data_IF_402174749155
#
_entry.id   IF_402174749155
#
_cell.length_a   1.000
_cell.length_b   1.000
_cell.length_c   1.000
_cell.angle_alpha   90.00
_cell.angle_beta   90.00
_cell.angle_gamma   90.00
#
_symmetry.space_group_name_H-M   'P 1'
#
loop_
_entity.id
_entity.type
_entity.pdbx_description
1 polymer ?
#
# COMPACT_ATOMS: atom_id res chain seq x y z
N UNK A 1 6.93 5.51 -26.82
CA UNK A 1 6.82 4.58 -28.40
C UNK A 1 5.83 3.22 -28.35
N UNK A 2 5.35 2.35 -27.18
CA UNK A 2 4.66 2.06 -26.92
C UNK A 2 3.08 2.42 -27.02
N UNK A 3 2.87 3.64 -26.80
CA UNK A 3 1.76 4.01 -26.09
C UNK A 3 1.15 4.75 -27.62
N UNK A 4 2.29 5.50 -28.83
CA UNK A 4 1.73 5.74 -30.22
C UNK A 4 1.73 4.15 -30.60
N UNK A 5 2.06 3.31 -30.63
CA UNK A 5 1.90 2.39 -31.21
C UNK A 5 0.56 1.59 -30.84
N UNK A 6 0.21 1.80 -29.58
CA UNK A 6 -1.24 1.19 -29.82
C UNK A 6 -2.40 2.02 -29.72
N UNK A 7 -1.67 3.71 -29.92
CA UNK A 7 -3.11 4.35 -30.08
C UNK A 7 -4.10 3.75 -31.24
N UNK A 8 -3.69 3.17 -32.29
CA UNK A 8 -4.36 2.29 -33.48
C UNK A 8 -5.14 1.52 -32.74
N UNK A 9 -4.93 0.32 -31.69
CA UNK A 9 -5.42 -0.24 -30.95
C UNK A 9 -7.15 0.32 -30.66
N UNK A 10 -6.60 1.64 -29.93
CA UNK A 10 -7.82 2.24 -28.71
C UNK A 10 -8.68 3.24 -30.01
N UNK A 11 -8.09 3.28 -30.82
CA UNK A 11 -8.61 3.93 -31.79
C UNK A 11 -9.80 3.27 -32.46
N UNK A 12 -9.53 2.18 -32.90
CA UNK A 12 -10.03 1.46 -33.29
C UNK A 12 -11.38 0.27 -32.70
N UNK A 13 -10.74 0.05 -31.11
CA UNK A 13 -12.04 -0.27 -30.09
C UNK A 13 -12.71 0.64 -29.66
N UNK A 14 -12.49 1.98 -29.91
CA UNK A 14 -13.60 2.92 -29.95
C UNK A 14 -14.79 3.71 -30.46
N UNK A 15 -14.00 3.02 -32.27
CA UNK A 15 -15.07 2.84 -33.10
C UNK A 15 -15.73 1.75 -33.11
N UNK A 16 -15.74 0.74 -32.73
CA UNK A 16 -16.13 -0.30 -32.29
C UNK A 16 -17.61 -0.16 -31.48
N UNK A 17 -16.71 1.08 -30.22
CA UNK A 17 -18.41 1.20 -29.47
C UNK A 17 -17.55 0.60 -27.84
N UNK A 18 -16.34 -0.22 -27.89
CA UNK A 18 -15.89 -0.44 -26.77
C UNK A 18 -15.68 0.49 -25.55
N UNK A 19 -15.92 0.79 -24.35
CA UNK A 19 -14.98 1.47 -23.29
C UNK A 19 -13.65 0.86 -22.88
N UNK A 20 -13.04 1.44 -23.30
CA UNK A 20 -11.61 0.83 -23.16
C UNK A 20 -10.85 1.89 -21.85
N UNK A 21 -10.21 1.42 -20.77
CA UNK A 21 -9.32 1.78 -20.39
C UNK A 21 -7.72 1.32 -20.67
N UNK A 22 -6.99 1.83 -20.76
CA UNK A 22 -5.34 1.40 -21.13
C UNK A 22 -4.04 2.36 -19.97
N UNK A 23 -3.47 1.77 -19.94
CA UNK A 23 -2.11 1.55 -19.50
C UNK A 23 -0.85 1.30 -19.58
N UNK A 24 -0.31 1.43 -20.78
CA UNK A 24 0.90 1.07 -21.10
C UNK A 24 0.55 -0.32 -21.76
N UNK A 25 0.70 -1.28 -21.61
CA UNK A 25 0.15 -2.57 -22.20
C UNK A 25 -0.44 -3.39 -21.28
N UNK A 26 -1.47 -2.98 -20.00
CA UNK A 26 -2.47 -2.89 -19.22
C UNK A 26 -3.54 -2.69 -19.63
N UNK A 27 -4.56 -3.07 -20.89
CA UNK A 27 -5.78 -3.37 -21.20
C UNK A 27 -7.23 -3.28 -20.22
N UNK A 28 -8.15 -2.67 -19.94
CA UNK A 28 -9.50 -3.35 -19.46
C UNK A 28 -10.37 -2.77 -20.31
N UNK A 29 -11.38 -3.94 -20.59
CA UNK A 29 -12.27 -3.57 -21.32
C UNK A 29 -13.57 -3.66 -20.45
N UNK A 30 -14.69 -2.32 -20.97
CA UNK A 30 -15.84 -2.57 -20.00
C UNK A 30 -16.78 -3.47 -20.82
N UNK A 31 -17.84 -4.38 -20.24
CA UNK A 31 -18.63 -5.34 -21.17
C UNK A 31 -20.29 -5.09 -20.10
N UNK A 32 -20.93 -4.92 -20.76
CA UNK A 32 -22.39 -5.03 -19.69
C UNK A 32 -22.60 -6.48 -19.78
N UNK A 33 -22.40 -7.63 -20.32
CA UNK A 33 -22.48 -9.16 -19.97
C UNK A 33 -21.32 -9.86 -20.63
N UNK A 34 -21.68 -10.97 -20.27
CA UNK A 34 -20.49 -11.84 -20.64
C UNK A 34 -20.16 -12.30 -21.82
N UNK A 35 -21.25 -12.31 -22.63
CA UNK A 35 -21.13 -12.66 -23.94
C UNK A 35 -20.58 -11.44 -24.99
N UNK A 36 -20.65 -9.56 -24.25
CA UNK A 36 -20.22 -8.80 -24.80
C UNK A 36 -18.61 -8.72 -24.78
N UNK A 37 -18.49 -9.63 -23.21
CA UNK A 37 -16.76 -9.44 -22.92
C UNK A 37 -16.12 -10.42 -23.65
N UNK A 38 -16.50 -11.63 -23.79
CA UNK A 38 -16.18 -12.62 -25.07
C UNK A 38 -15.89 -12.25 -26.58
N UNK A 39 -16.82 -11.30 -26.58
CA UNK A 39 -16.84 -10.62 -28.17
C UNK A 39 -15.54 -9.67 -28.27
N UNK A 40 -15.75 -8.67 -27.04
CA UNK A 40 -14.92 -7.81 -27.08
C UNK A 40 -13.24 -8.46 -27.08
N UNK A 41 -12.75 -9.71 -26.46
CA UNK A 41 -11.91 -9.94 -26.19
C UNK A 41 -11.34 -10.67 -27.50
N UNK A 42 -11.92 -11.67 -28.00
CA UNK A 42 -12.17 -12.10 -29.38
C UNK A 42 -11.63 -10.82 -30.74
N UNK A 43 -12.17 -9.72 -30.53
CA UNK A 43 -11.89 -8.78 -31.64
C UNK A 43 -10.67 -8.10 -31.47
N UNK A 44 -10.50 -7.75 -29.90
CA UNK A 44 -8.95 -7.08 -29.09
C UNK A 44 -7.97 -7.96 -29.70
N UNK A 45 -7.97 -9.06 -29.11
CA UNK A 45 -7.17 -10.66 -29.77
C UNK A 45 -6.85 -10.55 -31.30
N UNK A 46 -7.56 -9.88 -31.98
CA UNK A 46 -7.09 -10.05 -33.98
C UNK A 46 -7.11 -8.97 -33.82
N UNK A 47 -7.16 -7.39 -33.26
CA UNK A 47 -6.43 -6.49 -33.66
C UNK A 47 -5.14 -6.56 -32.94
N UNK A 48 -4.67 -7.02 -32.09
CA UNK A 48 -3.65 -7.13 -31.35
C UNK A 48 -2.28 -8.26 -32.04
N UNK A 49 -2.69 -9.24 -32.50
CA UNK A 49 -2.12 -10.06 -33.15
C UNK A 49 -2.43 -10.18 -34.39
N UNK A 50 -3.11 -9.75 -34.96
CA UNK A 50 -3.62 -9.91 -36.35
C UNK A 50 -2.75 -8.60 -37.09
N UNK A 51 -3.64 -7.26 -36.94
CA UNK A 51 -2.58 -6.15 -37.48
C UNK A 51 -1.40 -5.32 -36.86
N UNK A 52 -1.67 -5.36 -35.39
CA UNK A 52 -0.44 -5.19 -34.86
C UNK A 52 0.96 -6.02 -34.76
N UNK A 53 0.59 -7.41 -35.05
CA UNK A 53 1.45 -8.11 -34.85
C UNK A 53 2.10 -8.61 -33.19
N UNK A 54 1.09 -8.22 -32.09
CA UNK A 54 1.58 -7.98 -31.11
C UNK A 54 0.72 -9.66 -30.25
N UNK A 55 1.68 -10.32 -29.34
CA UNK A 55 1.08 -11.25 -28.73
C UNK A 55 0.39 -11.41 -27.66
N UNK A 56 -0.64 -11.30 -27.60
CA UNK A 56 -1.22 -11.16 -26.14
C UNK A 56 -1.31 -12.30 -25.12
N UNK A 57 -0.95 -12.46 -23.88
CA UNK A 57 -0.83 -13.25 -23.23
C UNK A 57 -2.00 -14.10 -22.23
N UNK A 58 -2.19 -15.35 -22.81
CA UNK A 58 -3.57 -15.76 -22.75
C UNK A 58 -3.92 -16.16 -21.05
N UNK A 59 -2.35 -16.44 -19.87
CA UNK A 59 -2.67 -16.67 -18.69
C UNK A 59 -3.00 -15.52 -18.05
N UNK A 60 -2.56 -13.95 -18.58
CA UNK A 60 -3.10 -13.03 -17.68
C UNK A 60 -4.76 -12.28 -18.35
N UNK A 61 -5.04 -12.84 -19.09
CA UNK A 61 -5.88 -12.23 -20.18
C UNK A 61 -7.39 -12.93 -19.92
N UNK A 62 -8.28 -12.33 -18.77
CA UNK A 62 -9.29 -12.96 -18.26
C UNK A 62 -10.65 -12.18 -18.32
N UNK A 63 -11.92 -12.82 -18.16
CA UNK A 63 -12.81 -12.13 -18.28
C UNK A 63 -13.68 -11.86 -16.31
N UNK A 64 -13.92 -11.21 -16.06
CA UNK A 64 -14.12 -10.97 -14.64
C UNK A 64 -15.44 -10.34 -14.97
N UNK A 65 -15.82 -11.08 -13.69
CA UNK A 65 -17.46 -10.23 -12.97
C UNK A 65 -16.66 -8.76 -12.43
N UNK A 66 -17.93 -8.22 -11.82
CA UNK A 66 -17.31 -6.82 -11.53
C UNK A 66 -17.40 -6.97 -9.83
N UNK A 67 -18.24 -8.05 -9.20
CA UNK A 67 -18.41 -8.28 -8.28
C UNK A 67 -17.66 -9.38 -7.59
N UNK A 68 -16.94 -9.93 -8.31
CA UNK A 68 -15.70 -10.51 -8.25
C UNK A 68 -14.00 -9.65 -7.91
N UNK A 69 -14.29 -8.88 -8.43
CA UNK A 69 -13.49 -7.82 -8.05
C UNK A 69 -12.50 -7.95 -9.00
N UNK A 70 -12.25 -6.43 -10.09
CA UNK A 70 -11.34 -6.86 -11.08
C UNK A 70 -9.92 -5.98 -10.45
N UNK A 71 -8.40 -7.15 -10.79
CA UNK A 71 -7.33 -6.11 -10.53
C UNK A 71 -6.85 -5.36 -12.20
N UNK A 72 -6.55 -4.18 -11.41
CA UNK A 72 -6.13 -3.33 -12.71
C UNK A 72 -5.01 -2.46 -11.86
N UNK A 73 -3.74 -2.06 -12.24
CA UNK A 73 -2.88 -1.54 -11.65
C UNK A 73 -2.36 -1.50 -9.99
N UNK A 74 -2.49 -2.90 -9.42
CA UNK A 74 -2.12 -3.12 -8.23
C UNK A 74 -3.31 -3.00 -7.18
N UNK A 75 -4.86 -2.63 -7.83
CA UNK A 75 -5.77 -1.98 -6.66
C UNK A 75 -6.72 -3.46 -7.70
N UNK A 76 -7.84 -3.56 -6.54
CA UNK A 76 -8.73 -4.86 -6.75
C UNK A 76 -9.88 -3.65 -6.62
N UNK A 77 -10.62 -3.63 -8.21
CA UNK A 77 -12.29 -2.64 -8.37
C UNK A 77 -13.52 -3.82 -7.88
N UNK A 78 -14.47 -3.38 -7.05
CA UNK A 78 -14.97 -3.95 -7.42
C UNK A 78 -16.42 -2.81 -7.05
N UNK A 79 -17.66 -3.58 -7.52
CA UNK A 79 -18.68 -2.50 -7.40
C UNK A 79 -19.19 -1.46 -6.38
N UNK A 80 -18.73 -1.62 -5.01
CA UNK A 80 -18.83 -0.87 -4.08
C UNK A 80 -17.81 -0.14 -3.52
N UNK A 81 -16.16 -0.81 -3.64
CA UNK A 81 -15.21 -0.59 -3.11
C UNK A 81 -13.98 -1.13 -3.99
N UNK A 82 -12.70 -0.45 -3.80
CA UNK A 82 -11.82 -0.38 -4.64
C UNK A 82 -10.92 -0.86 -2.80
N UNK A 83 -10.02 -1.90 -3.11
CA UNK A 83 -8.96 -2.39 -2.02
C UNK A 83 -7.53 -2.48 -3.06
N UNK A 84 -6.83 -2.12 -2.01
CA UNK A 84 -5.32 -2.49 -2.35
C UNK A 84 -5.07 -4.04 -2.68
N UNK A 85 -4.69 -4.94 -3.56
CA UNK A 85 -4.10 -6.00 -3.97
C UNK A 85 -3.31 -6.60 -2.41
N UNK A 86 -3.72 -7.61 -2.00
CA UNK A 86 -2.94 -8.23 -0.69
C UNK A 86 -1.80 -8.49 -0.99
N UNK A 87 -1.32 -9.17 -2.21
CA UNK A 87 -0.39 -9.17 -2.91
C UNK A 87 0.93 -7.74 -2.80
N UNK A 88 0.06 -6.57 -3.30
CA UNK A 88 1.10 -5.06 -3.17
C UNK A 88 1.23 -5.10 -1.28
N UNK A 89 0.36 -5.13 -0.76
CA UNK A 89 0.01 -4.69 0.77
C UNK A 89 1.75 -6.12 1.29
N UNK A 90 1.78 -7.27 1.19
CA UNK A 90 2.45 -7.97 1.33
C UNK A 90 3.61 -7.54 1.52
N UNK A 91 4.14 -7.27 -0.52
CA UNK A 91 5.45 -6.56 -0.47
C UNK A 91 5.72 -5.55 0.11
N UNK A 92 5.11 -4.66 0.42
CA UNK A 92 5.19 -3.33 0.37
C UNK A 92 5.75 -3.61 2.20
N UNK A 93 4.78 -4.29 2.81
CA UNK A 93 5.61 -4.68 4.15
C UNK A 93 6.35 -5.26 4.81
N UNK A 94 6.68 -6.26 3.53
CA UNK A 94 8.38 -7.22 3.62
C UNK A 94 9.73 -5.91 3.34
N UNK A 95 9.28 -4.93 2.38
CA UNK A 95 10.20 -3.76 2.36
C UNK A 95 10.15 -2.88 3.69
N UNK A 96 9.61 -2.65 3.60
CA UNK A 96 9.53 -1.81 5.36
C UNK A 96 9.83 -2.65 6.54
N UNK A 97 9.84 -4.21 6.13
CA UNK A 97 10.69 -5.27 7.82
C UNK A 97 12.27 -5.14 7.42
N UNK A 98 12.78 -5.01 5.57
CA UNK A 98 13.97 -4.70 5.78
C UNK A 98 14.59 -3.62 6.23
N UNK A 99 13.94 -2.50 6.39
CA UNK A 99 14.36 -1.25 6.56
C UNK A 99 14.38 -0.64 7.84
N UNK A 100 13.69 -2.06 8.51
CA UNK A 100 13.31 -1.47 10.55
C UNK A 100 13.94 -2.92 11.03
N UNK A 101 15.20 -3.31 10.24
CA UNK A 101 15.74 -4.45 10.92
C UNK A 101 16.39 -3.59 12.37
N UNK A 102 15.73 -4.71 13.81
CA UNK A 102 16.02 -4.19 14.63
C UNK A 102 17.82 -4.00 15.15
N UNK A 103 18.69 -4.84 14.45
CA UNK A 103 19.74 -5.10 14.60
C UNK A 103 20.59 -4.17 13.13
N UNK A 104 20.30 -3.70 12.85
CA UNK A 104 20.57 -2.85 11.68
C UNK A 104 21.87 -1.46 12.55
N UNK A 105 21.82 -0.94 14.08
CA UNK A 105 22.75 -0.45 14.61
C UNK A 105 22.53 1.28 13.98
N UNK A 106 21.53 1.63 13.23
CA UNK A 106 20.90 3.35 12.51
C UNK A 106 20.61 3.70 13.82
N UNK A 107 20.70 5.15 13.81
CA UNK A 107 20.06 5.69 14.91
C UNK A 107 18.57 5.84 14.28
N UNK A 108 17.35 6.05 15.10
CA UNK A 108 16.03 6.23 14.92
C UNK A 108 15.74 7.49 13.98
N UNK A 109 16.27 8.16 13.79
CA UNK A 109 15.82 9.66 13.15
C UNK A 109 16.34 9.27 11.84
N UNK A 110 17.94 8.23 11.24
CA UNK A 110 18.05 8.08 9.88
C UNK A 110 17.00 6.77 9.65
N UNK A 111 16.49 6.07 10.26
CA UNK A 111 15.48 5.22 9.75
C UNK A 111 14.50 5.75 9.49
N UNK A 112 13.80 6.68 10.34
CA UNK A 112 12.47 7.22 10.25
C UNK A 112 12.56 8.48 8.68
N UNK A 113 13.75 9.15 8.00
CA UNK A 113 14.17 9.53 6.95
C UNK A 113 14.27 8.85 6.09
N UNK A 114 14.94 7.89 6.10
CA UNK A 114 14.64 6.68 5.03
C UNK A 114 13.38 5.93 4.76
N UNK A 115 12.75 5.76 5.40
CA UNK A 115 11.31 5.14 5.41
C UNK A 115 10.31 6.58 4.63
N UNK A 116 9.83 7.70 5.10
CA UNK A 116 9.60 8.60 5.20
C UNK A 116 8.75 9.15 3.32
N UNK A 117 10.02 8.53 2.52
CA UNK A 117 10.22 8.65 1.10
C UNK A 117 8.85 7.56 0.32
N UNK A 118 9.23 6.49 1.05
CA UNK A 118 8.57 5.07 0.72
C UNK A 118 7.02 5.40 1.37
N UNK A 119 7.05 5.87 2.43
CA UNK A 119 5.33 5.80 2.88
C UNK A 119 4.86 6.86 2.15
N UNK A 120 5.56 7.97 1.81
CA UNK A 120 4.87 9.35 1.26
C UNK A 120 3.95 8.16 -0.62
N UNK A 121 5.17 7.74 -1.35
CA UNK A 121 4.88 6.78 -2.79
C UNK A 121 4.04 6.14 -2.70
N UNK A 122 4.15 5.01 -1.83
CA UNK A 122 3.12 4.14 -0.95
C UNK A 122 1.67 4.81 -0.89
N UNK A 123 1.45 5.68 -0.32
CA UNK A 123 -0.19 6.43 0.26
C UNK A 123 -0.35 6.88 -0.85
N UNK A 124 0.20 8.00 -1.69
CA UNK A 124 -0.15 8.90 -2.33
C UNK A 124 -0.51 7.76 -3.69
N UNK A 125 -0.08 6.90 -4.19
CA UNK A 125 -0.26 6.19 -5.33
C UNK A 125 -1.84 5.44 -4.44
N UNK A 126 -2.00 4.71 -3.18
CA UNK A 126 -2.93 4.15 -2.90
C UNK A 126 -3.80 4.44 -2.54
N UNK A 127 -4.34 6.01 -2.34
CA UNK A 127 -4.96 6.98 -1.73
C UNK A 127 -6.50 6.91 -2.65
N UNK A 128 -6.66 6.46 -3.62
CA UNK A 128 -7.53 5.99 -4.69
C UNK A 128 -8.07 5.19 -4.12
N UNK A 129 -7.89 4.18 -3.47
CA UNK A 129 -8.12 2.60 -3.05
C UNK A 129 -9.05 3.28 -1.69
N UNK A 130 -10.03 2.55 -1.16
CA UNK A 130 -10.37 2.16 0.59
C UNK A 130 -9.30 1.75 1.00
N UNK A 131 -8.22 2.73 1.42
CA UNK A 131 -7.49 2.25 2.20
C UNK A 131 -7.26 1.87 3.51
N UNK A 132 -7.60 3.40 4.09
CA UNK A 132 -7.81 4.02 5.45
C UNK A 132 -7.70 2.54 6.57
N UNK A 133 -8.25 1.34 6.50
CA UNK A 133 -7.71 0.36 7.23
C UNK A 133 -6.64 -0.63 7.27
N UNK A 134 -6.25 -0.51 5.71
CA UNK A 134 -4.50 -0.96 5.50
C UNK A 134 -3.48 -0.42 6.18
N UNK A 135 -4.06 1.35 5.82
CA UNK A 135 -2.65 2.42 6.40
C UNK A 135 -2.90 2.21 7.91
N UNK A 136 -4.02 1.95 8.54
CA UNK A 136 -4.36 2.54 10.35
C UNK A 136 -3.15 1.11 10.74
N UNK A 137 -3.52 0.19 9.79
CA UNK A 137 -2.81 -0.95 10.44
C UNK A 137 -1.66 -0.80 9.93
N UNK A 138 -1.02 -0.51 8.97
CA UNK A 138 0.53 -0.51 8.69
C UNK A 138 1.07 0.11 9.79
N UNK A 139 0.83 1.60 9.99
CA UNK A 139 0.91 2.40 10.89
C UNK A 139 1.29 2.05 12.73
N UNK A 140 0.14 1.47 12.77
CA UNK A 140 0.25 0.33 13.95
C UNK A 140 1.39 -0.47 14.11
N UNK A 141 1.60 -1.12 12.81
CA UNK A 141 2.79 -2.08 13.27
C UNK A 141 4.03 -1.51 12.84
N UNK A 142 4.11 -0.63 12.30
CA UNK A 142 5.23 0.17 11.77
C UNK A 142 6.02 0.46 13.12
N UNK A 143 4.61 1.38 14.02
CA UNK A 143 5.20 2.03 14.96
C UNK A 143 5.79 0.93 16.24
N UNK A 144 5.42 0.27 16.26
CA UNK A 144 5.52 -1.08 17.27
C UNK A 144 6.93 -1.39 16.67
N UNK A 145 7.70 -1.61 15.30
CA UNK A 145 9.11 -1.97 15.11
C UNK A 145 9.69 -0.73 15.57
N UNK A 146 9.28 0.11 14.91
CA UNK A 146 10.44 1.46 15.95
C UNK A 146 10.82 1.50 17.06
N UNK A 147 9.13 1.01 17.97
CA UNK A 147 9.62 0.74 19.69
C UNK A 147 10.61 0.04 20.12
N UNK A 148 10.70 -1.36 18.86
CA UNK A 148 11.28 -2.24 19.28
C UNK A 148 12.97 -1.99 18.91
N UNK A 149 13.56 -0.96 17.90
CA UNK A 149 14.53 -0.42 17.41
C UNK A 149 15.19 0.66 18.81
N UNK A 150 14.40 1.27 18.82
CA UNK A 150 14.48 2.22 20.21
C UNK A 150 14.87 1.37 21.38
N UNK A 151 14.41 0.69 22.01
CA UNK A 151 14.32 -0.48 23.14
C UNK A 151 15.86 -0.58 22.95
N UNK A 152 16.19 -1.24 21.62
CA UNK A 152 17.50 -1.81 21.79
C UNK A 152 18.82 -0.91 21.61
N UNK A 153 18.41 0.08 21.53
CA UNK A 153 19.08 1.25 20.78
C UNK A 153 19.71 2.10 22.96
N UNK A 154 18.34 1.89 23.64
CA UNK A 154 18.70 2.24 25.16
C UNK A 154 19.74 1.32 25.53
N UNK A 155 19.36 -0.02 25.02
CA UNK A 155 20.06 -1.01 25.58
C UNK A 155 19.99 -1.36 27.04
N UNK A 156 19.83 -0.70 28.05
CA UNK A 156 19.68 -0.44 29.36
C UNK A 156 17.97 -0.23 29.79
N UNK A 157 17.39 -0.77 30.45
CA UNK A 157 15.84 -0.78 31.09
C UNK A 157 16.53 0.68 32.29
N UNK A 158 17.37 1.02 32.72
CA UNK A 158 17.56 2.35 33.61
C UNK A 158 17.82 3.29 32.47
N UNK A 159 17.96 3.36 30.96
CA UNK A 159 17.65 4.68 30.03
C UNK A 159 16.42 4.84 29.72
N UNK A 160 15.47 3.92 29.80
CA UNK A 160 14.21 3.93 29.22
C UNK A 160 13.40 4.55 30.78
N UNK A 161 13.82 3.85 32.03
CA UNK A 161 12.94 4.54 33.50
C UNK A 161 13.28 6.51 33.48
N UNK A 162 15.00 6.09 33.00
CA UNK A 162 15.40 7.60 32.88
C UNK A 162 14.24 8.61 32.45
N UNK A 163 13.93 8.36 31.15
CA UNK A 163 13.02 8.95 30.22
C UNK A 163 11.91 9.18 30.81
N UNK A 164 11.02 8.21 31.16
CA UNK A 164 9.84 8.00 31.23
C UNK A 164 9.89 9.02 32.85
N UNK A 165 10.62 9.37 34.09
CA UNK A 165 10.70 10.07 34.75
C UNK A 165 10.92 11.43 34.63
N UNK A 166 11.98 11.30 33.63
CA UNK A 166 11.98 12.78 32.35
C UNK A 166 10.71 13.75 32.40
N UNK A 167 9.48 12.38 31.68
CA UNK A 167 8.18 12.44 31.40
C UNK A 167 7.16 12.30 31.77
N UNK A 168 7.56 12.51 33.40
CA UNK A 168 6.15 12.34 34.54
C UNK A 168 5.83 11.79 34.55
N UNK A 169 6.40 9.95 34.18
CA UNK A 169 5.49 8.71 34.65
C UNK A 169 5.78 8.20 35.93
N UNK A 170 4.38 8.26 36.67
CA UNK A 170 4.61 8.24 38.24
C UNK A 170 4.06 6.36 38.55
N UNK A 171 4.03 5.70 37.38
CA UNK A 171 3.54 4.52 37.60
C UNK A 171 4.71 3.39 37.94
N UNK A 172 4.69 2.11 38.30
CA UNK A 172 5.31 1.18 38.54
C UNK A 172 6.35 0.78 37.72
N UNK A 173 7.93 0.55 37.63
CA UNK A 173 8.39 0.31 36.87
C UNK A 173 8.51 -1.09 36.76
N UNK A 174 7.78 -1.80 35.93
CA UNK A 174 7.89 -3.59 35.19
C UNK A 174 9.25 -3.98 34.91
N UNK A 175 9.70 -5.10 35.12
CA UNK A 175 10.56 -5.62 34.34
C UNK A 175 10.14 -5.92 32.91
N UNK A 176 11.33 -4.98 31.85
CA UNK A 176 11.23 -4.84 30.86
C UNK A 176 12.42 -5.69 29.81
N UNK A 177 12.57 -6.65 29.03
CA UNK A 177 13.35 -6.79 28.28
C UNK A 177 13.50 -6.75 27.16
N UNK A 178 15.08 -5.35 27.25
CA UNK A 178 15.35 -4.31 26.42
C UNK A 178 15.51 -5.49 24.83
N UNK A 179 15.89 -6.21 24.41
CA UNK A 179 16.09 -7.17 23.43
C UNK A 179 15.29 -8.02 22.94
N UNK A 180 13.56 -7.91 23.56
CA UNK A 180 12.43 -8.43 23.18
C UNK A 180 11.68 -7.96 22.42
N UNK A 181 11.15 -8.38 21.27
CA UNK A 181 10.40 -7.99 20.69
C UNK A 181 9.03 -7.88 21.39
N UNK A 182 8.41 -8.74 22.06
CA UNK A 182 7.18 -8.37 22.55
C UNK A 182 7.48 -7.18 23.21
N UNK A 183 8.77 -6.62 24.34
CA UNK A 183 8.96 -5.84 25.16
C UNK A 183 7.96 -4.32 24.60
N UNK A 184 7.95 -4.38 23.33
CA UNK A 184 7.36 -2.99 22.11
C UNK A 184 5.94 -3.10 22.22
N UNK A 185 5.38 -4.10 22.83
CA UNK A 185 4.01 -3.73 23.45
C UNK A 185 3.54 -3.20 24.64
N UNK A 186 4.80 -3.15 25.52
CA UNK A 186 4.40 -3.09 27.19
C UNK A 186 3.75 -1.74 26.98
N UNK A 187 2.97 -1.30 28.27
CA UNK A 187 2.32 -0.31 28.42
C UNK A 187 3.73 0.79 29.00
N UNK A 188 4.94 0.42 28.92
CA UNK A 188 6.11 1.59 29.39
C UNK A 188 6.64 1.83 28.34
N UNK A 189 6.56 0.79 26.79
CA UNK A 189 6.95 1.34 26.34
C UNK A 189 6.26 1.96 25.02
N UNK A 190 4.94 2.15 25.03
CA UNK A 190 3.85 2.81 24.57
C UNK A 190 3.63 4.15 25.07
N UNK A 191 3.72 4.18 26.62
CA UNK A 191 3.88 5.93 27.46
C UNK A 191 5.49 6.14 26.85
N UNK A 192 6.84 5.48 27.07
CA UNK A 192 7.46 6.17 26.38
C UNK A 192 8.00 6.88 25.10
N UNK A 193 7.45 6.34 24.57
CA UNK A 193 6.99 6.38 22.75
C UNK A 193 5.77 6.57 22.45
N UNK A 194 4.81 7.32 22.76
CA UNK A 194 3.60 7.44 22.52
C UNK A 194 2.95 7.76 20.70
N UNK A 195 2.16 7.53 20.07
CA UNK A 195 2.05 8.10 18.64
C UNK A 195 2.61 9.54 18.15
N UNK A 196 2.40 10.42 19.32
CA UNK A 196 2.85 11.62 18.92
C UNK A 196 4.09 11.86 18.53
N UNK A 197 5.09 11.40 19.69
CA UNK A 197 6.49 11.73 20.00
C UNK A 197 7.27 10.96 18.60
N UNK A 198 6.52 9.85 17.44
CA UNK A 198 7.09 9.45 16.15
C UNK A 198 6.51 10.46 15.30
N UNK A 199 5.58 11.34 15.19
CA UNK A 199 4.75 12.52 14.66
C UNK A 199 6.06 13.80 14.52
N UNK A 200 6.37 13.80 15.95
CA UNK A 200 7.51 14.99 16.24
C UNK A 200 8.67 14.56 15.66
N UNK A 201 8.88 13.33 15.49
CA UNK A 201 10.26 12.96 14.83
C UNK A 201 9.43 12.86 13.64
N UNK A 202 9.04 13.18 13.12
CA UNK A 202 8.94 13.65 11.60
C UNK A 202 8.76 12.11 10.70
N UNK A 203 7.78 11.14 11.76
CA UNK A 203 7.58 10.17 11.25
C UNK A 203 6.22 10.33 10.23
N UNK A 204 6.28 9.95 8.80
CA UNK A 204 4.76 10.13 8.25
C UNK A 204 3.67 8.98 8.58
N UNK A 205 2.70 10.23 9.06
CA UNK A 205 1.82 9.67 9.71
C UNK A 205 0.62 8.74 8.45
N UNK A 206 0.27 7.98 8.09
CA UNK A 206 -0.46 6.84 7.30
C UNK A 206 -2.10 7.13 7.51
N UNK A 207 -2.60 7.28 9.23
CA UNK A 207 -3.75 7.76 9.05
C UNK A 207 -3.91 8.85 8.55
N UNK A 208 -3.53 9.88 8.88
CA UNK A 208 -4.22 11.13 8.04
C UNK A 208 -3.79 11.36 7.00
N UNK A 209 -4.06 9.94 6.00
CA UNK A 209 -4.11 10.15 4.71
C UNK A 209 -5.11 9.80 4.34
N UNK A 210 -6.30 10.76 3.33
CA UNK A 210 -7.58 10.43 2.78
C UNK A 210 -7.65 9.52 1.84
N UNK A 211 -8.48 8.99 2.17
CA UNK A 211 -8.85 7.26 1.04
C UNK A 211 -9.64 7.63 0.63
N UNK A 212 -10.08 7.08 -0.91
CA UNK A 212 -11.26 6.51 -1.54
C UNK A 212 -12.09 7.43 -2.12
N UNK A 213 -10.94 8.78 -2.53
CA UNK A 213 -11.71 9.87 -3.78
C UNK A 213 -12.35 9.39 -4.63
N UNK A 214 -12.33 7.99 -5.28
CA UNK A 214 -13.31 8.04 -6.36
C UNK A 214 -14.46 7.95 -6.61
N UNK A 215 -15.40 7.61 -5.35
CA UNK A 215 -16.57 7.41 -5.54
C UNK A 215 -17.49 8.34 -5.44
N UNK A 216 -17.19 9.23 -4.31
CA UNK A 216 -17.62 10.69 -3.94
C UNK A 216 -17.78 11.61 -5.26
N UNK A 217 -16.91 11.23 -6.10
CA UNK A 217 -17.56 12.78 -7.17
C UNK A 217 -18.38 12.50 -8.18
N UNK A 218 -18.79 10.73 -8.54
CA UNK A 218 -19.50 10.20 -9.31
C UNK A 218 -20.91 9.77 -9.20
N UNK A 219 -21.29 9.88 -7.81
CA UNK A 219 -22.68 9.66 -6.80
C UNK A 219 -22.93 10.45 -6.93
N UNK A 220 -23.41 11.81 -7.54
CA UNK A 220 -24.49 12.57 -8.48
C UNK A 220 -24.90 12.57 -9.91
#
# INVERSE_FOLDING_TARGET
IANIYLDAFDEEMKQRGHRIVRYADDILILCCSRTAAENAKAQATHILEGKLKLSVNTEKTHITHSDDGVKFLGVEIGTKHTRIQPKKLTAFKAKLKQMTKRNGGMPLQSVINALNPLLRGFSYYFKIANASRAFKQIASWLRRRLRSIQLKLWKKASRLHRWLRQHGYKGKFAHIKMTSWCSARSPLASYAMPNSWFDELGLMNLENVETGYVFSNYAK
#
